data_IF_018788022825
#
_entry.id   IF_018788022825
#
_cell.length_a   1.000
_cell.length_b   1.000
_cell.length_c   1.000
_cell.angle_alpha   90.00
_cell.angle_beta   90.00
_cell.angle_gamma   90.00
#
_symmetry.space_group_name_H-M   'P 1'
#
loop_
_entity.id
_entity.type
_entity.pdbx_description
1 polymer ?
#
# COMPACT_ATOMS: atom_id res chain seq x y z
N UNK A 1 -11.00 -7.43 1.97
CA UNK A 1 -10.00 -7.63 1.11
C UNK A 1 -9.29 -9.60 2.15
N UNK A 2 -9.06 -9.86 0.86
CA UNK A 2 -7.90 -11.58 1.74
C UNK A 2 -7.11 -10.67 2.42
N UNK A 3 -7.25 -11.54 3.66
CA UNK A 3 -6.00 -11.53 4.92
C UNK A 3 -5.45 -12.82 4.87
N UNK A 4 -3.44 -12.18 4.40
CA UNK A 4 -2.67 -13.44 4.55
C UNK A 4 -2.75 -13.62 6.51
N UNK A 5 -2.63 -14.59 7.08
CA UNK A 5 -3.08 -14.95 8.41
C UNK A 5 -1.35 -15.09 9.21
N UNK A 6 -0.41 -15.45 7.96
CA UNK A 6 1.00 -15.00 8.74
C UNK A 6 1.36 -13.70 8.80
N UNK A 7 0.95 -13.16 8.45
CA UNK A 7 0.72 -11.53 8.99
C UNK A 7 0.89 -11.32 9.98
N UNK A 8 0.84 -9.96 10.88
CA UNK A 8 0.65 -9.52 12.39
C UNK A 8 -0.64 -8.76 11.80
N UNK A 9 -1.44 -8.36 13.03
CA UNK A 9 -2.51 -7.60 12.81
C UNK A 9 -2.41 -6.33 12.21
N UNK A 10 -0.96 -5.41 12.62
CA UNK A 10 -0.53 -4.08 12.71
C UNK A 10 -0.33 -4.08 10.53
N UNK A 11 0.51 -5.34 10.23
CA UNK A 11 0.92 -5.05 9.28
C UNK A 11 -0.29 -5.10 7.95
N UNK A 12 -1.51 -5.73 8.27
CA UNK A 12 -2.32 -6.36 7.82
C UNK A 12 -3.18 -4.99 7.41
N UNK A 13 -3.32 -4.12 8.83
CA UNK A 13 -3.93 -3.08 8.78
C UNK A 13 -3.05 -1.96 8.05
N UNK A 14 -2.51 -1.62 8.28
CA UNK A 14 -1.56 -0.71 6.61
C UNK A 14 -1.10 -0.83 5.51
N UNK A 15 -1.78 -2.55 5.19
CA UNK A 15 -1.28 -2.87 3.68
C UNK A 15 -2.75 -2.81 3.15
N UNK A 16 -4.14 -2.72 4.31
CA UNK A 16 -5.09 -2.21 3.67
C UNK A 16 -5.61 -0.97 3.72
N UNK A 17 -4.73 0.37 4.75
CA UNK A 17 -4.66 1.21 4.20
C UNK A 17 -4.33 1.69 2.59
N UNK A 18 -2.95 1.27 2.66
CA UNK A 18 -2.34 1.42 1.24
C UNK A 18 -2.79 0.92 0.30
N UNK A 19 -3.89 0.06 0.26
CA UNK A 19 -5.15 -0.30 -1.02
C UNK A 19 -5.96 0.96 -1.13
N UNK A 20 -6.27 1.45 -0.10
CA UNK A 20 -7.10 2.46 -0.11
C UNK A 20 -6.83 3.49 -0.94
N UNK A 21 -4.97 4.19 -0.27
CA UNK A 21 -4.47 5.06 -0.81
C UNK A 21 -4.03 5.10 -2.12
N UNK A 22 -3.74 4.00 -2.57
CA UNK A 22 -3.40 3.42 -3.83
C UNK A 22 -4.52 3.50 -5.04
N UNK A 23 -5.94 3.37 -4.14
CA UNK A 23 -7.24 3.19 -4.70
C UNK A 23 -7.30 1.46 -5.39
N UNK A 24 -6.52 0.62 -4.80
CA UNK A 24 -6.75 -0.73 -5.40
C UNK A 24 -7.44 -1.55 -4.19
N UNK A 25 -8.22 -0.55 -3.19
CA UNK A 25 -8.94 -1.39 -2.33
C UNK A 25 -9.82 -2.51 -2.61
N UNK A 26 -10.50 -2.39 -4.26
CA UNK A 26 -11.62 -3.21 -4.60
C UNK A 26 -10.72 -4.47 -5.85
N UNK A 27 -9.31 -4.47 -5.45
CA UNK A 27 -8.86 -5.32 -6.67
C UNK A 27 -9.06 -6.91 -6.76
N UNK A 28 -9.21 -6.84 -4.97
CA UNK A 28 -10.22 -8.31 -4.85
C UNK A 28 -10.92 -8.74 -5.69
N UNK A 29 -11.94 -7.99 -5.76
CA UNK A 29 -13.25 -8.39 -6.23
C UNK A 29 -12.83 -8.50 -7.79
N UNK A 30 -13.60 -9.38 -7.94
CA UNK A 30 -13.69 -10.54 -9.12
C UNK A 30 -14.41 -9.67 -10.60
N UNK A 31 -15.69 -9.43 -9.90
CA UNK A 31 -17.00 -9.00 -10.79
C UNK A 31 -16.74 -7.57 -11.18
N UNK A 32 -17.00 -7.66 -12.35
CA UNK A 32 -17.14 -5.71 -12.50
C UNK A 32 -19.03 -4.99 -12.07
N UNK A 33 -18.83 -4.00 -12.22
CA UNK A 33 -20.44 -3.41 -11.25
C UNK A 33 -21.04 -4.62 -12.15
N UNK A 34 -21.26 -4.31 -13.66
CA UNK A 34 -22.33 -4.57 -14.73
C UNK A 34 -22.66 -6.06 -14.52
N UNK A 35 -21.69 -7.18 -13.62
CA UNK A 35 -22.25 -8.14 -13.47
C UNK A 35 -23.25 -8.60 -12.30
N UNK A 36 -24.37 -8.70 -12.85
CA UNK A 36 -25.42 -9.07 -12.35
C UNK A 36 -25.41 -10.62 -11.82
N UNK A 37 -25.00 -11.41 -13.06
CA UNK A 37 -25.64 -12.86 -12.86
C UNK A 37 -24.10 -13.59 -13.31
N UNK A 38 -23.06 -14.61 -12.50
CA UNK A 38 -22.43 -15.40 -12.74
C UNK A 38 -22.78 -16.20 -14.08
N UNK A 39 -21.42 -16.75 -14.29
CA UNK A 39 -21.62 -18.14 -15.04
C UNK A 39 -22.73 -18.97 -14.72
N UNK A 40 -22.79 -19.38 -13.82
CA UNK A 40 -23.94 -20.31 -13.24
C UNK A 40 -24.95 -19.71 -13.34
N UNK A 41 -25.82 -18.51 -13.65
CA UNK A 41 -27.24 -18.18 -13.34
C UNK A 41 -27.12 -17.67 -12.42
N UNK A 42 -26.68 -17.33 -11.30
CA UNK A 42 -26.45 -16.76 -9.35
C UNK A 42 -26.50 -15.53 -9.65
N UNK A 43 -27.34 -14.80 -9.02
CA UNK A 43 -27.34 -13.12 -8.96
C UNK A 43 -26.44 -12.76 -7.86
N UNK A 44 -24.97 -12.07 -8.27
CA UNK A 44 -23.97 -11.23 -8.02
C UNK A 44 -24.20 -10.64 -6.61
N UNK A 45 -24.11 -10.56 -5.43
CA UNK A 45 -24.43 -9.58 -4.72
C UNK A 45 -23.58 -8.43 -4.89
N UNK A 46 -23.92 -6.39 -4.43
CA UNK A 46 -23.69 -5.32 -5.16
C UNK A 46 -22.26 -5.15 -4.43
N UNK A 47 -22.06 -5.97 -3.15
CA UNK A 47 -20.57 -5.88 -2.38
C UNK A 47 -19.49 -6.75 -2.64
N UNK A 48 -19.97 -7.96 -3.75
CA UNK A 48 -18.97 -9.17 -4.45
C UNK A 48 -19.17 -8.31 -5.89
N UNK A 49 -19.11 -6.83 -6.17
CA UNK A 49 -18.87 -6.58 -7.37
C UNK A 49 -18.33 -5.17 -7.17
N UNK A 50 -17.36 -5.09 -8.37
CA UNK A 50 -16.67 -3.87 -7.79
C UNK A 50 -16.90 -2.50 -8.72
N UNK A 51 -17.06 -1.32 -7.66
CA UNK A 51 -17.68 -0.17 -8.31
C UNK A 51 -17.03 0.58 -9.73
N UNK A 52 -17.61 0.83 -10.29
CA UNK A 52 -17.21 1.23 -12.03
C UNK A 52 -16.64 2.38 -11.79
N UNK A 53 -17.24 3.49 -11.09
CA UNK A 53 -16.61 4.36 -10.34
C UNK A 53 -15.44 4.74 -8.79
N UNK A 54 -14.10 5.01 -8.98
CA UNK A 54 -13.32 5.25 -7.85
C UNK A 54 -13.05 6.95 -7.90
N UNK A 55 -13.53 7.52 -6.80
CA UNK A 55 -13.79 8.90 -6.36
C UNK A 55 -12.18 9.20 -6.35
N UNK A 56 -11.39 8.29 -5.17
CA UNK A 56 -9.94 8.45 -4.72
C UNK A 56 -9.89 9.32 -3.80
N UNK A 57 -11.31 9.47 -3.33
CA UNK A 57 -10.75 10.77 -2.39
C UNK A 57 -10.07 10.85 -1.48
N UNK A 58 -9.63 9.97 -0.66
CA UNK A 58 -8.60 9.26 0.70
C UNK A 58 -7.15 10.02 0.09
N UNK A 59 -6.66 9.95 -1.93
CA UNK A 59 -5.93 9.76 -2.14
C UNK A 59 -5.79 11.63 -2.07
N UNK A 60 -7.02 11.90 -2.52
CA UNK A 60 -7.01 13.77 -2.86
C UNK A 60 -6.61 14.58 -1.35
N UNK A 61 -7.10 14.26 -0.30
CA UNK A 61 -7.46 14.84 0.66
C UNK A 61 -5.63 14.45 1.28
N UNK A 62 -5.05 13.48 0.63
CA UNK A 62 -3.64 13.14 1.34
C UNK A 62 -2.72 14.10 0.86
N UNK A 63 -2.88 14.32 -0.89
CA UNK A 63 -1.76 14.85 -1.78
C UNK A 63 -2.11 16.74 -1.65
N UNK A 64 -3.30 17.14 -1.23
CA UNK A 64 -3.69 18.07 -0.91
C UNK A 64 -3.08 18.45 0.17
N UNK A 65 -2.44 17.87 1.11
CA UNK A 65 -2.14 17.84 2.79
C UNK A 65 -0.50 17.72 2.53
N UNK A 66 -0.08 17.10 1.73
CA UNK A 66 1.03 17.02 1.34
C UNK A 66 1.40 18.44 0.34
N UNK A 67 0.77 18.65 -0.49
CA UNK A 67 1.27 19.91 -1.25
C UNK A 67 1.64 20.94 -0.51
N UNK A 68 0.38 21.15 1.10
CA UNK A 68 0.59 21.97 1.56
C UNK A 68 1.72 22.03 2.51
N UNK A 69 2.86 21.28 3.02
CA UNK A 69 3.96 20.75 3.20
C UNK A 69 5.29 20.78 2.72
N UNK A 70 5.21 19.96 1.72
CA UNK A 70 6.34 20.21 0.69
C UNK A 70 6.37 20.69 -0.59
N UNK A 71 5.63 21.29 -1.00
CA UNK A 71 6.03 22.60 -2.34
C UNK A 71 6.79 23.33 -1.63
N UNK A 72 7.28 24.20 -3.05
CA UNK A 72 7.96 25.10 -3.31
C UNK A 72 8.30 25.67 -2.54
N UNK A 73 7.31 26.67 -2.12
CA UNK A 73 7.51 27.63 -1.15
C UNK A 73 7.62 27.07 0.40
N UNK A 74 7.04 26.09 0.71
CA UNK A 74 7.00 25.94 2.14
C UNK A 74 8.42 24.67 2.48
N UNK A 75 9.01 24.22 1.58
CA UNK A 75 10.25 23.17 2.06
C UNK A 75 11.38 24.21 2.97
N UNK A 76 11.60 23.46 3.82
CA UNK A 76 12.50 23.94 4.76
C UNK A 76 14.31 24.21 4.35
N UNK A 77 14.58 25.33 4.98
CA UNK A 77 16.01 25.92 4.74
C UNK A 77 17.07 25.43 5.78
N UNK A 78 18.54 24.87 5.34
CA UNK A 78 18.94 24.41 6.64
C UNK A 78 19.66 25.89 7.15
N UNK A 79 19.74 25.42 8.26
CA UNK A 79 20.32 26.63 9.20
C UNK A 79 21.36 26.13 9.97
N UNK A 80 22.87 26.74 9.89
CA UNK A 80 24.12 26.08 10.68
C UNK A 80 24.69 27.22 10.99
N UNK A 81 25.89 27.21 12.26
CA UNK A 81 26.24 28.04 12.55
C UNK A 81 27.12 28.42 11.93
N UNK A 82 28.21 27.41 11.10
CA UNK A 82 29.41 27.84 10.01
C UNK A 82 28.26 27.57 8.37
N UNK A 83 28.49 28.89 7.63
CA UNK A 83 27.50 29.01 6.55
C UNK A 83 28.11 28.01 5.74
N UNK A 84 29.74 27.53 5.70
CA UNK A 84 29.84 26.67 4.66
C UNK A 84 29.34 25.20 4.58
N UNK A 85 28.57 24.56 6.08
CA UNK A 85 27.57 23.70 6.36
C UNK A 85 26.78 23.70 5.62
N UNK A 86 25.71 25.50 5.91
CA UNK A 86 24.31 25.50 5.75
C UNK A 86 24.50 25.60 4.49
N UNK A 87 25.07 25.82 3.42
CA UNK A 87 25.26 25.59 1.97
C UNK A 87 25.91 24.53 1.14
N UNK A 88 26.53 23.68 2.08
CA UNK A 88 26.65 22.15 1.69
C UNK A 88 25.68 21.25 2.14
N UNK A 89 24.16 21.87 3.08
CA UNK A 89 23.43 20.92 3.25
C UNK A 89 22.21 21.38 2.25
N UNK A 90 22.32 22.58 1.68
CA UNK A 90 21.11 23.14 0.92
C UNK A 90 21.45 22.87 -0.70
N UNK A 91 22.63 22.89 -1.05
CA UNK A 91 23.48 21.93 -2.18
C UNK A 91 22.91 20.50 -2.25
N UNK A 92 22.97 19.38 -1.17
CA UNK A 92 23.13 18.44 -1.43
C UNK A 92 21.43 18.26 -1.27
N UNK A 93 20.62 18.84 -0.57
CA UNK A 93 19.10 19.06 -0.07
C UNK A 93 18.60 19.14 -1.60
N UNK A 94 18.90 19.81 -2.60
CA UNK A 94 18.90 20.17 -4.21
C UNK A 94 19.55 18.95 -5.08
N UNK A 95 20.59 18.97 -4.53
CA UNK A 95 21.37 17.47 -5.61
C UNK A 95 20.27 16.24 -5.80
N UNK A 96 20.14 15.89 -4.57
CA UNK A 96 18.84 14.58 -4.02
C UNK A 96 17.82 14.86 -3.99
N UNK A 97 16.91 16.06 -4.41
CA UNK A 97 16.22 16.34 -4.76
C UNK A 97 14.82 15.86 -3.29
N UNK A 98 15.39 16.37 -2.34
CA UNK A 98 14.98 15.86 -0.72
C UNK A 98 13.92 16.56 -0.62
N UNK A 99 13.15 17.20 -1.17
CA UNK A 99 11.59 17.80 -1.65
C UNK A 99 10.61 16.62 -2.40
N UNK A 100 10.93 16.14 -3.01
CA UNK A 100 10.43 15.09 -3.75
C UNK A 100 10.39 14.01 -2.75
N UNK A 101 11.29 13.49 -2.23
CA UNK A 101 11.52 12.26 -0.90
C UNK A 101 10.73 12.91 -0.05
N UNK A 102 10.65 13.86 0.59
CA UNK A 102 9.87 14.15 1.57
C UNK A 102 8.20 14.18 1.20
N UNK A 103 7.89 15.04 0.23
CA UNK A 103 6.32 14.50 -0.22
C UNK A 103 6.10 13.39 -0.81
N UNK A 104 7.31 12.12 -1.44
CA UNK A 104 6.78 10.69 -1.40
C UNK A 104 6.66 10.07 0.27
N UNK A 105 7.29 10.54 1.21
CA UNK A 105 7.26 9.79 2.62
C UNK A 105 6.00 10.55 3.40
N UNK A 106 5.69 11.41 3.24
CA UNK A 106 4.77 12.29 4.21
C UNK A 106 2.90 11.07 3.00
N UNK A 107 3.62 11.25 1.77
CA UNK A 107 2.44 10.23 1.05
C UNK A 107 1.88 8.91 1.47
N UNK A 108 3.22 8.53 1.50
CA UNK A 108 2.98 6.59 2.01
C UNK A 108 3.25 6.72 3.95
N UNK A 109 3.50 8.12 4.22
CA UNK A 109 3.57 8.23 5.45
C UNK A 109 1.95 8.50 6.73
N UNK A 110 0.90 8.85 5.55
CA UNK A 110 -0.50 9.44 5.43
C UNK A 110 -1.72 7.48 6.08
N UNK A 111 -0.70 6.78 6.02
CA UNK A 111 -1.48 5.30 6.42
C UNK A 111 -1.32 5.39 8.33
N UNK A 112 -0.72 6.13 8.56
CA UNK A 112 0.12 5.87 9.66
C UNK A 112 1.40 6.31 10.08
N UNK A 113 2.10 5.58 9.40
CA UNK A 113 4.05 5.84 9.40
C UNK A 113 4.47 5.85 8.27
N UNK A 114 5.84 6.18 8.40
CA UNK A 114 6.78 5.49 7.01
C UNK A 114 8.00 5.89 7.61
N UNK A 115 8.32 4.93 7.42
CA UNK A 115 10.57 5.08 7.56
C UNK A 115 11.18 5.48 6.34
N UNK A 116 12.16 6.64 6.61
CA UNK A 116 13.81 7.24 6.21
C UNK A 116 14.16 6.35 6.17
N UNK A 117 15.32 5.58 5.19
CA UNK A 117 16.32 4.89 5.67
C UNK A 117 17.57 5.84 4.74
N UNK A 118 18.96 5.88 5.47
CA UNK A 118 19.65 6.85 5.65
C UNK A 118 21.29 5.61 4.88
N UNK A 119 21.66 5.74 3.50
CA UNK A 119 22.68 5.26 2.90
C UNK A 119 23.91 5.87 2.66
N UNK A 120 25.18 5.36 2.77
CA UNK A 120 26.20 6.12 2.32
C UNK A 120 26.80 4.95 1.07
N UNK A 121 26.71 5.39 -0.17
CA UNK A 121 27.09 4.76 -0.75
C UNK A 121 28.36 5.45 -2.23
N UNK A 122 29.32 4.82 -2.25
CA UNK A 122 30.61 5.30 -2.06
C UNK A 122 31.09 6.80 -2.02
N UNK A 123 30.81 7.34 -0.78
CA UNK A 123 31.09 8.53 -0.25
C UNK A 123 29.47 9.70 -0.22
N UNK A 124 28.88 8.82 -1.05
CA UNK A 124 27.99 9.93 -1.13
C UNK A 124 26.22 9.41 -0.39
N UNK A 125 25.31 10.42 0.39
CA UNK A 125 24.53 10.30 1.36
C UNK A 125 23.38 10.20 0.36
N UNK A 126 22.53 8.95 0.72
CA UNK A 126 21.07 8.57 -0.02
C UNK A 126 19.79 8.57 0.94
N UNK A 127 18.76 8.86 0.77
CA UNK A 127 17.67 8.80 1.73
C UNK A 127 16.57 8.19 0.49
N UNK A 128 16.07 6.86 1.44
CA UNK A 128 15.38 6.13 0.66
C UNK A 128 13.79 6.26 1.24
N UNK A 129 12.46 6.14 0.92
CA UNK A 129 11.33 6.15 1.83
C UNK A 129 11.48 4.37 1.53
N UNK A 130 10.74 3.77 2.93
CA UNK A 130 10.68 2.50 3.01
C UNK A 130 9.06 2.60 4.07
N UNK A 131 8.51 1.39 3.03
CA UNK A 131 6.92 1.71 3.70
C UNK A 131 6.95 0.95 5.19
N UNK A 132 6.13 1.02 6.32
CA UNK A 132 6.32 0.63 7.37
C UNK A 132 5.49 -0.81 8.08
N UNK A 133 4.37 -1.24 6.62
CA UNK A 133 3.56 -1.91 6.80
C UNK A 133 4.89 -3.62 6.93
N UNK A 134 5.80 -3.82 6.21
CA UNK A 134 6.85 -4.76 6.51
C UNK A 134 7.52 -4.74 7.89
N UNK A 135 7.95 -3.66 8.25
CA UNK A 135 9.03 -3.26 8.82
C UNK A 135 8.57 -3.53 10.28
N UNK A 136 9.36 -3.86 11.43
CA UNK A 136 9.19 -3.91 12.80
C UNK A 136 10.14 -3.01 13.75
N UNK A 137 9.82 -2.13 14.47
CA UNK A 137 10.80 -1.73 15.22
C UNK A 137 11.14 -1.99 16.43
N UNK A 138 12.34 -1.93 17.05
CA UNK A 138 12.61 -1.68 18.29
C UNK A 138 12.87 -0.91 19.25
N UNK A 139 12.31 -0.42 19.83
CA UNK A 139 12.86 0.79 20.96
C UNK A 139 13.68 0.55 21.92
N UNK A 140 14.39 1.34 22.35
CA UNK A 140 15.36 1.72 24.06
C UNK A 140 13.94 1.46 25.14
N UNK A 141 14.13 0.58 25.69
CA UNK A 141 12.91 0.45 26.76
C UNK A 141 13.44 1.11 27.89
N UNK A 142 14.76 2.02 28.03
CA UNK A 142 15.20 3.03 28.97
C UNK A 142 15.14 4.57 28.49
N UNK A 143 15.21 4.38 26.94
CA UNK A 143 14.76 5.85 26.26
C UNK A 143 13.76 5.76 24.66
N UNK A 144 12.42 5.32 25.17
CA UNK A 144 10.81 5.06 24.38
C UNK A 144 11.11 5.93 22.96
N UNK A 145 11.98 7.19 23.03
CA UNK A 145 12.15 8.22 21.80
C UNK A 145 13.42 7.76 20.93
N UNK A 146 14.50 6.64 21.44
CA UNK A 146 15.06 6.27 20.96
C UNK A 146 15.03 4.88 20.02
N UNK A 147 15.52 4.78 18.85
CA UNK A 147 15.22 3.39 18.19
C UNK A 147 16.76 2.78 17.92
N UNK A 148 16.24 1.35 18.69
CA UNK A 148 17.78 0.32 18.27
C UNK A 148 17.98 -0.18 17.36
N UNK A 149 16.53 -0.68 16.90
CA UNK A 149 16.78 -1.67 15.50
C UNK A 149 15.31 -1.43 14.72
N UNK A 150 15.52 -1.79 13.19
CA UNK A 150 13.98 -2.21 12.27
C UNK A 150 14.60 -3.02 11.96
N UNK A 151 13.67 -3.92 11.64
CA UNK A 151 13.46 -5.43 10.98
C UNK A 151 12.19 -5.26 9.78
N UNK A 152 13.03 -5.61 8.85
CA UNK A 152 11.92 -5.61 7.57
C UNK A 152 12.11 -7.06 6.95
N UNK A 153 10.56 -7.56 6.99
CA UNK A 153 10.12 -8.91 6.73
C UNK A 153 8.95 -9.10 6.24
N UNK A 154 8.98 -9.90 4.50
CA UNK A 154 8.10 -10.06 4.13
C UNK A 154 7.74 -11.38 3.31
N UNK A 155 6.88 -11.71 2.62
CA UNK A 155 6.93 -13.19 1.96
C UNK A 155 7.14 -12.84 0.33
N UNK A 156 7.65 -13.38 -0.29
CA UNK A 156 8.62 -13.82 -1.33
C UNK A 156 8.25 -14.80 -2.34
N UNK A 157 8.09 -15.02 -3.50
CA UNK A 157 8.15 -16.07 -4.13
C UNK A 157 9.35 -16.72 -4.56
N UNK A 158 9.63 -18.18 -4.55
CA UNK A 158 11.03 -18.62 -4.83
C UNK A 158 11.46 -18.55 -6.09
N UNK A 159 10.75 -18.05 -7.28
CA UNK A 159 11.00 -17.72 -8.55
C UNK A 159 11.81 -16.31 -8.22
N UNK A 160 11.21 -15.24 -7.73
CA UNK A 160 11.87 -13.86 -6.94
C UNK A 160 13.28 -14.08 -6.35
N UNK A 161 13.14 -14.76 -5.46
CA UNK A 161 14.42 -14.92 -4.82
C UNK A 161 15.46 -15.38 -5.17
N UNK A 162 14.97 -16.50 -6.42
CA UNK A 162 16.30 -17.33 -7.33
C UNK A 162 16.98 -16.36 -8.27
N UNK A 163 15.66 -15.35 -8.63
CA UNK A 163 16.02 -14.00 -10.07
C UNK A 163 17.12 -12.91 -9.14
N UNK A 164 16.68 -13.14 -7.76
CA UNK A 164 17.94 -11.98 -6.95
C UNK A 164 19.15 -12.45 -6.55
N UNK A 165 19.27 -13.75 -7.05
CA UNK A 165 20.69 -14.58 -6.84
C UNK A 165 20.80 -15.53 -5.61
N UNK A 166 19.68 -16.00 -4.81
CA UNK A 166 19.53 -16.83 -3.97
C UNK A 166 19.57 -18.31 -4.28
N UNK A 167 19.83 -18.94 -3.62
CA UNK A 167 19.91 -20.98 -3.97
C UNK A 167 19.24 -21.32 -3.48
N UNK A 168 17.73 -21.42 -4.51
CA UNK A 168 16.10 -21.70 -3.94
C UNK A 168 16.02 -23.29 -5.37
N UNK A 169 15.71 -24.08 -4.64
CA UNK A 169 15.31 -25.24 -5.49
C UNK A 169 14.66 -24.56 -6.81
N UNK A 170 14.92 -25.45 -7.75
CA UNK A 170 14.13 -25.59 -9.09
C UNK A 170 12.12 -25.73 -9.01
N UNK A 171 11.83 -26.74 -8.29
CA UNK A 171 11.25 -27.24 -7.41
C UNK A 171 9.97 -26.29 -6.24
N UNK A 172 11.04 -25.63 -5.87
CA UNK A 172 10.47 -24.78 -4.96
C UNK A 172 9.95 -23.28 -5.52
N UNK A 173 9.92 -23.01 -7.05
CA UNK A 173 9.83 -21.64 -7.28
C UNK A 173 7.72 -21.35 -6.87
N UNK A 174 6.99 -21.97 -6.70
CA UNK A 174 6.08 -21.02 -6.25
C UNK A 174 5.49 -21.61 -5.05
N UNK A 175 6.79 -21.84 -4.27
CA UNK A 175 6.50 -21.56 -2.99
C UNK A 175 6.83 -20.28 -2.41
N UNK A 176 6.06 -20.09 -0.73
CA UNK A 176 6.75 -18.40 -0.70
C UNK A 176 7.64 -18.93 0.17
N UNK A 177 8.86 -17.83 0.36
CA UNK A 177 9.77 -17.26 1.61
C UNK A 177 9.54 -16.21 2.61
N UNK A 178 9.78 -16.31 3.48
CA UNK A 178 10.46 -15.10 4.29
C UNK A 178 11.57 -14.33 3.96
N UNK A 179 11.79 -13.20 3.55
CA UNK A 179 12.49 -12.42 2.96
C UNK A 179 12.79 -11.46 4.68
N UNK A 180 14.00 -11.63 4.64
CA UNK A 180 14.41 -10.81 6.33
C UNK A 180 15.58 -10.29 6.30
N UNK A 181 15.23 -8.28 6.46
CA UNK A 181 16.85 -8.01 6.99
C UNK A 181 16.69 -6.97 7.98
N UNK A 182 17.96 -6.69 8.96
CA UNK A 182 17.87 -5.71 9.71
C UNK A 182 19.06 -4.41 9.58
N UNK A 183 17.97 -3.22 10.49
CA UNK A 183 18.93 -2.36 10.80
C UNK A 183 19.43 -2.01 12.13
N UNK A 184 21.05 -2.12 13.01
CA UNK A 184 20.69 -1.41 13.67
C UNK A 184 22.18 -0.31 13.92
N UNK A 185 22.28 -0.09 14.77
CA UNK A 185 23.42 1.20 14.70
C UNK A 185 24.56 1.00 14.27
N UNK A 186 25.59 -0.35 14.05
CA UNK A 186 26.34 -0.98 13.80
C UNK A 186 26.30 -1.48 12.41
N UNK A 187 25.25 -2.15 11.76
CA UNK A 187 25.13 -3.24 10.71
C UNK A 187 24.10 -3.26 9.94
N UNK A 188 23.63 -3.59 8.89
CA UNK A 188 22.92 -3.98 7.81
C UNK A 188 22.69 -5.40 7.68
N UNK A 189 22.11 -5.87 8.50
CA UNK A 189 22.02 -7.62 8.73
C UNK A 189 21.28 -8.37 7.50
N UNK A 190 21.55 -9.40 6.67
CA UNK A 190 20.81 -9.47 5.83
C UNK A 190 20.78 -11.36 6.44
N UNK A 191 19.44 -11.76 5.51
CA UNK A 191 19.44 -13.20 6.51
C UNK A 191 19.07 -13.98 5.12
N UNK A 192 19.60 -15.46 5.53
CA UNK A 192 18.93 -16.19 4.53
C UNK A 192 17.55 -16.38 4.08
N UNK A 193 16.82 -16.39 3.36
CA UNK A 193 15.33 -16.80 3.23
C UNK A 193 14.88 -18.27 3.57
N UNK A 194 13.98 -18.15 4.19
CA UNK A 194 13.83 -19.24 4.97
C UNK A 194 11.88 -19.61 4.91
N UNK A 195 11.50 -21.07 3.96
CA UNK A 195 10.24 -21.39 3.77
C UNK A 195 9.37 -20.86 4.80
N UNK A 196 8.06 -20.54 3.96
CA UNK A 196 7.01 -20.20 5.39
C UNK A 196 6.58 -21.70 6.01
N UNK A 197 6.80 -22.40 5.61
CA UNK A 197 6.59 -23.61 6.29
C UNK A 197 7.81 -23.34 7.73
N UNK A 198 8.79 -23.44 7.23
CA UNK A 198 9.99 -23.77 7.96
C UNK A 198 9.89 -23.07 9.38
N UNK A 199 9.49 -21.42 8.87
CA UNK A 199 9.25 -20.90 9.98
C UNK A 199 7.98 -20.97 11.06
N UNK A 200 6.96 -21.44 10.66
CA UNK A 200 5.65 -21.80 10.85
C UNK A 200 6.56 -23.16 12.13
N UNK A 201 7.63 -23.80 11.87
CA UNK A 201 7.80 -25.24 12.82
C UNK A 201 9.22 -24.84 13.81
N UNK A 202 8.89 -23.08 14.14
CA UNK A 202 9.89 -22.56 14.64
C UNK A 202 11.64 -22.21 14.57
N UNK A 203 11.65 -22.50 13.22
CA UNK A 203 13.21 -22.45 12.28
C UNK A 203 13.16 -20.76 12.63
N UNK A 204 14.69 -20.21 13.02
CA UNK A 204 15.14 -19.23 12.24
C UNK A 204 15.98 -18.62 11.07
N UNK A 205 15.96 -18.30 10.81
CA UNK A 205 16.64 -17.72 9.60
C UNK A 205 18.31 -17.38 9.97
N UNK A 206 19.39 -17.95 8.98
CA UNK A 206 20.30 -17.64 9.33
C UNK A 206 21.35 -16.49 8.86
N UNK A 207 22.01 -15.88 9.39
CA UNK A 207 22.77 -14.28 8.75
C UNK A 207 22.85 -15.11 7.58
N UNK A 208 22.99 -13.91 6.26
CA UNK A 208 23.80 -13.75 5.16
C UNK A 208 25.06 -13.42 5.28
N UNK A 209 26.14 -14.06 5.60
CA UNK A 209 27.14 -13.10 5.94
C UNK A 209 28.16 -12.43 4.97
N UNK A 210 27.55 -12.96 2.84
CA UNK A 210 28.06 -12.36 1.66
C UNK A 210 27.75 -11.17 1.96
N UNK A 211 26.05 -11.13 2.26
CA UNK A 211 25.36 -10.12 1.96
C UNK A 211 25.56 -8.77 2.91
N UNK A 212 25.25 -9.08 4.33
CA UNK A 212 25.54 -8.43 5.03
C UNK A 212 26.52 -7.41 5.48
N UNK A 213 26.17 -6.11 5.78
CA UNK A 213 27.27 -4.87 5.58
C UNK A 213 27.57 -4.40 6.81
N UNK A 214 28.68 -3.91 7.52
CA UNK A 214 28.94 -3.16 8.82
C UNK A 214 29.20 -2.14 8.10
N UNK A 215 28.32 -0.80 8.42
CA UNK A 215 28.47 0.29 7.97
C UNK A 215 29.48 1.23 9.42
N UNK A 216 29.19 1.10 10.48
CA UNK A 216 29.65 1.26 11.58
C UNK A 216 29.09 3.02 12.01
N UNK A 217 28.27 3.51 12.01
CA UNK A 217 27.85 4.80 11.76
C UNK A 217 27.33 5.02 13.27
N UNK A 218 27.35 4.50 13.91
CA UNK A 218 27.23 4.56 15.52
C UNK A 218 25.99 5.24 16.07
N UNK A 219 24.90 5.19 14.96
CA UNK A 219 23.73 5.38 15.23
C UNK A 219 22.76 4.59 14.05
N UNK A 220 21.57 4.54 14.34
CA UNK A 220 20.64 3.76 13.57
C UNK A 220 20.26 4.49 12.29
N UNK A 221 20.52 3.90 10.87
CA UNK A 221 20.17 4.74 9.68
C UNK A 221 18.99 4.90 9.36
N UNK A 222 18.33 4.21 9.91
CA UNK A 222 16.39 4.52 10.00
C UNK A 222 15.61 5.32 10.63
N UNK A 223 15.30 6.67 10.05
CA UNK A 223 14.63 7.11 10.67
C UNK A 223 12.73 7.10 10.84
N UNK A 224 12.61 7.07 11.89
CA UNK A 224 10.81 6.22 11.92
C UNK A 224 10.02 7.27 12.22
N UNK A 225 9.01 7.69 11.67
CA UNK A 225 7.86 8.82 11.25
C UNK A 225 6.60 8.27 11.86
N UNK A 226 6.13 9.04 12.83
CA UNK A 226 4.62 8.77 13.24
C UNK A 226 3.89 9.89 12.08
N UNK A 227 2.70 10.03 11.95
CA UNK A 227 1.92 10.50 11.28
C UNK A 227 1.33 11.76 11.66
N UNK A 228 0.28 11.10 12.56
CA UNK A 228 -0.60 11.91 13.17
C UNK A 228 -0.65 11.62 14.95
N UNK A 229 -0.79 12.75 15.91
CA UNK A 229 -1.21 12.36 16.95
C UNK A 229 -1.97 11.35 17.43
N UNK A 230 -2.02 10.82 18.61
CA UNK A 230 -3.51 10.16 18.77
C UNK A 230 -3.42 8.54 18.12
N UNK A 231 -2.57 7.65 17.17
CA UNK A 231 -2.16 6.48 16.97
C UNK A 231 -1.21 5.82 18.16
N UNK A 232 -1.02 4.61 17.61
CA UNK A 232 -0.12 3.76 18.75
C UNK A 232 0.95 3.80 19.09
N UNK A 233 1.80 3.09 20.01
CA UNK A 233 3.34 3.14 20.25
C UNK A 233 4.07 3.16 18.97
N UNK A 234 3.52 2.17 18.06
CA UNK A 234 4.56 1.86 17.35
C UNK A 234 4.30 2.81 15.48
N UNK A 235 2.95 3.60 15.35
CA UNK A 235 2.27 4.18 14.11
C UNK A 235 1.49 5.36 15.13
N UNK A 236 1.49 6.60 14.28
CA UNK A 236 0.22 7.16 14.27
C UNK A 236 -1.20 7.29 13.83
N UNK A 237 -1.73 7.73 13.69
CA UNK A 237 -3.05 7.82 13.22
C UNK A 237 -3.20 8.38 11.82
N UNK A 238 -3.89 7.65 10.66
CA UNK A 238 -3.99 7.76 9.55
C UNK A 238 -4.40 8.92 9.33
N UNK A 239 -4.13 9.41 8.15
CA UNK A 239 -5.12 11.01 7.71
C UNK A 239 -6.23 10.93 7.08
N UNK A 240 -6.34 9.53 6.59
CA UNK A 240 -7.79 9.38 5.73
C UNK A 240 -9.18 8.45 6.26
N UNK A 241 -8.28 7.60 7.09
CA UNK A 241 -8.98 6.38 8.18
C UNK A 241 -10.41 6.91 8.09
N UNK A 242 -10.64 7.93 8.81
CA UNK A 242 -12.10 8.32 9.33
C UNK A 242 -13.03 8.07 7.88
N UNK A 243 -12.34 8.74 7.45
CA UNK A 243 -13.57 8.96 5.84
C UNK A 243 -13.17 7.96 4.81
N UNK A 244 -12.77 6.40 5.34
CA UNK A 244 -12.77 5.59 4.24
C UNK A 244 -14.03 5.32 3.78
N UNK A 245 -15.14 5.10 5.34
CA UNK A 245 -16.79 4.49 4.88
C UNK A 245 -17.51 5.42 3.89
N UNK A 246 -17.04 6.94 3.79
CA UNK A 246 -17.91 7.39 2.94
C UNK A 246 -17.33 7.64 1.62
N UNK A 247 -16.26 7.32 1.45
CA UNK A 247 -15.41 7.20 0.34
C UNK A 247 -15.92 6.02 -0.28
N UNK A 248 -16.21 5.02 0.24
CA UNK A 248 -16.61 3.44 -0.34
C UNK A 248 -18.31 3.54 -0.71
N UNK A 249 -19.26 4.67 0.01
CA UNK A 249 -20.01 5.04 -0.29
C UNK A 249 -20.93 5.78 -1.71
N UNK A 250 -19.76 6.88 -1.53
CA UNK A 250 -19.66 7.21 -2.60
C UNK A 250 -19.13 6.46 -4.03
N UNK A 251 -18.29 5.94 -3.50
CA UNK A 251 -18.09 5.01 -5.09
C UNK A 251 -19.37 4.08 -5.59
N UNK A 252 -20.03 3.47 -4.72
CA UNK A 252 -20.62 2.70 -5.31
C UNK A 252 -22.08 3.63 -5.13
N UNK A 253 -22.56 5.01 -4.76
CA UNK A 253 -23.79 5.03 -5.12
C UNK A 253 -23.17 6.31 -6.81
N UNK A 254 -22.31 6.46 -7.17
CA UNK A 254 -21.97 7.29 -8.21
C UNK A 254 -22.26 5.80 -9.38
N UNK A 255 -21.75 4.83 -9.12
CA UNK A 255 -21.36 3.49 -9.81
C UNK A 255 -22.90 2.97 -10.33
N UNK A 256 -23.53 2.89 -8.94
CA UNK A 256 -25.50 2.68 -9.24
C UNK A 256 -26.09 4.33 -10.18
N UNK A 257 -25.73 5.36 -9.99
CA UNK A 257 -26.41 6.73 -10.72
C UNK A 257 -25.84 6.80 -12.24
N UNK A 258 -24.44 6.20 -12.39
CA UNK A 258 -24.22 5.94 -13.87
C UNK A 258 -24.53 4.52 -14.37
N UNK A 259 -25.05 3.70 -13.88
CA UNK A 259 -25.76 2.53 -14.43
C UNK A 259 -27.11 3.25 -14.69
N UNK A 260 -27.84 3.76 -13.91
CA UNK A 260 -29.07 4.55 -13.81
C UNK A 260 -29.43 4.71 -15.32
N UNK A 261 -28.54 5.86 -15.50
CA UNK A 261 -28.62 6.59 -16.96
C UNK A 261 -28.25 5.37 -18.00
N UNK A 262 -27.01 4.98 -17.81
CA UNK A 262 -27.26 3.69 -18.80
C UNK A 262 -28.15 2.83 -19.24
N UNK A 263 -29.12 2.45 -18.25
CA UNK A 263 -30.55 1.90 -18.26
C UNK A 263 -31.86 2.78 -19.01
N UNK A 264 -32.00 3.97 -18.27
CA UNK A 264 -32.52 4.97 -18.95
C UNK A 264 -32.38 5.24 -20.35
N UNK A 265 -31.15 5.74 -20.68
CA UNK A 265 -30.89 6.12 -22.40
C UNK A 265 -30.98 4.80 -23.53
N UNK A 266 -30.86 3.84 -22.89
CA UNK A 266 -31.12 2.60 -23.74
C UNK A 266 -32.31 2.16 -24.28
N UNK A 267 -33.21 2.49 -25.47
CA UNK A 267 -34.39 2.69 -25.78
C UNK A 267 -34.72 1.14 -25.73
N UNK A 268 -35.81 0.92 -25.26
CA UNK A 268 -36.05 -0.37 -25.32
C UNK A 268 -37.53 -0.77 -26.54
N UNK A 269 -37.29 -1.45 -27.22
CA UNK A 269 -37.82 -1.61 -28.32
C UNK A 269 -38.92 -2.53 -27.37
N UNK A 270 -40.84 -2.45 -27.55
CA UNK A 270 -41.52 -2.57 -27.10
C UNK A 270 -42.96 -2.99 -28.15
N UNK A 271 -42.64 -4.20 -28.46
CA UNK A 271 -43.59 -4.67 -30.05
C UNK A 271 -44.53 -5.40 -28.85
N UNK A 272 -46.15 -4.77 -29.24
CA UNK A 272 -47.52 -4.86 -28.39
C UNK A 272 -47.79 -5.67 -29.82
N UNK A 273 -48.20 -6.94 -29.86
CA UNK A 273 -49.28 -7.33 -30.89
C UNK A 273 -50.85 -7.21 -30.55
N UNK A 274 -51.19 -6.47 -31.43
CA UNK A 274 -52.56 -5.95 -31.32
C UNK A 274 -53.54 -6.93 -31.82
N UNK A 275 -53.17 -8.10 -31.81
CA UNK A 275 -54.18 -9.72 -32.02
C UNK A 275 -54.64 -10.58 -30.69
N UNK A 276 -53.95 -10.08 -29.95
CA UNK A 276 -53.93 -10.95 -28.86
C UNK A 276 -54.69 -10.18 -27.54
N UNK A 277 -55.88 -10.08 -27.46
CA UNK A 277 -56.66 -9.75 -26.39
C UNK A 277 -56.77 -9.91 -25.04
N UNK A 278 -57.36 -9.21 -24.24
CA UNK A 278 -56.76 -9.32 -22.65
C UNK A 278 -56.47 -10.48 -21.69
N UNK A 279 -56.47 -11.46 -22.50
CA UNK A 279 -56.98 -12.39 -21.34
C UNK A 279 -55.74 -14.15 -22.15
N UNK A 280 -54.64 -13.41 -22.60
CA UNK A 280 -54.14 -14.43 -22.93
C UNK A 280 -52.43 -14.61 -22.45
N UNK A 281 -51.60 -14.26 -21.76
CA UNK A 281 -50.26 -15.01 -21.18
C UNK A 281 -48.67 -14.46 -22.37
N UNK A 282 -49.13 -13.36 -23.14
CA UNK A 282 -47.87 -13.15 -23.99
C UNK A 282 -47.37 -12.12 -23.31
N UNK A 283 -46.42 -12.63 -22.96
CA UNK A 283 -44.94 -11.95 -22.01
C UNK A 283 -44.21 -10.89 -23.56
N UNK A 284 -44.33 -9.15 -22.71
CA UNK A 284 -43.86 -8.64 -23.77
C UNK A 284 -41.97 -9.03 -24.17
N UNK A 285 -42.17 -9.66 -25.38
CA UNK A 285 -40.37 -9.66 -25.74
C UNK A 285 -39.85 -8.56 -26.04
N UNK A 286 -38.84 -8.29 -24.72
CA UNK A 286 -37.85 -7.40 -24.46
C UNK A 286 -36.70 -7.52 -25.04
N UNK A 287 -36.45 -6.76 -26.28
CA UNK A 287 -34.51 -6.76 -26.73
C UNK A 287 -34.54 -5.19 -26.31
N UNK A 288 -33.61 -5.48 -25.41
CA UNK A 288 -32.62 -4.15 -25.30
C UNK A 288 -31.11 -4.59 -25.41
N UNK A 289 -30.08 -3.73 -25.99
CA UNK A 289 -28.79 -4.04 -26.46
C UNK A 289 -27.82 -4.31 -25.22
N UNK A 290 -28.58 -4.73 -24.06
CA UNK A 290 -27.51 -5.34 -22.76
C UNK A 290 -27.42 -6.50 -22.95
N UNK A 291 -28.31 -7.09 -23.74
CA UNK A 291 -27.48 -8.54 -24.29
C UNK A 291 -26.92 -9.16 -25.14
N UNK A 292 -25.48 -7.97 -25.25
CA UNK A 292 -24.56 -8.70 -26.60
C UNK A 292 -23.62 -8.46 -25.47
#
# INVERSE_FOLDING_TARGET
MPTDSDLSPRCRRLLALDAVLSGAQYDHLRHAFSDEISGAGEYIPLNNRRPSVRTNLCRTVVDDSVSLLFSEAHFPTAHAPDARTAEALMAWMKERRLNEIMADAATRGSVGSVALLLRVLRGKPFVSVLPTATLTPTWDPEDPDSLLSVTERYKVRGTELRARGYAIPADADSASFWFQRSWDSDSETWYLPISVSDARDGKLPAVDADRTIQHGLGFLPVIWIRNLPGGDEIDGMSTFEPAISTAIECDYQLSQAGRGLKYASDPRLVIRDPGTGVDGGSRPITGGAANA
#
